data_IF_677515624106
#
_entry.id   IF_677515624106
#
_cell.length_a   1.000
_cell.length_b   1.000
_cell.length_c   1.000
_cell.angle_alpha   90.00
_cell.angle_beta   90.00
_cell.angle_gamma   90.00
#
_symmetry.space_group_name_H-M   'P 1'
#
loop_
_entity.id
_entity.type
_entity.pdbx_description
1 polymer ?
#
# COMPACT_ATOMS: atom_id res chain seq x y z
N UNK A 1 9.89 9.37 -1.93
CA UNK A 1 11.02 9.20 -2.33
C UNK A 1 11.50 7.72 -2.53
N UNK A 2 11.34 7.47 -1.65
CA UNK A 2 11.45 5.33 -1.65
C UNK A 2 10.81 4.76 -2.37
N UNK A 3 9.41 5.14 -2.82
CA UNK A 3 8.64 4.56 -3.96
C UNK A 3 9.02 4.65 -5.33
N UNK A 4 9.88 5.93 -5.46
CA UNK A 4 9.96 5.90 -7.11
C UNK A 4 11.33 5.40 -7.35
N UNK A 5 12.29 4.59 -6.21
CA UNK A 5 13.59 4.41 -6.36
C UNK A 5 12.88 2.59 -6.65
N UNK A 6 12.18 2.22 -5.83
CA UNK A 6 11.55 0.62 -6.57
C UNK A 6 10.58 0.66 -7.55
N UNK A 7 10.32 1.44 -8.01
CA UNK A 7 9.81 1.01 -9.03
C UNK A 7 9.63 0.61 -10.34
N UNK A 8 9.29 -0.79 -10.97
CA UNK A 8 9.38 -1.61 -11.82
C UNK A 8 8.02 -1.28 -12.89
N UNK A 9 8.98 -1.26 -14.02
CA UNK A 9 8.42 -1.56 -15.26
C UNK A 9 7.75 -2.36 -15.62
N UNK A 10 8.71 -3.69 -15.69
CA UNK A 10 7.87 -5.33 -16.00
C UNK A 10 6.51 -5.53 -15.06
N UNK A 11 6.91 -5.40 -13.43
CA UNK A 11 5.54 -5.97 -13.07
C UNK A 11 4.37 -4.60 -13.17
N UNK A 12 4.75 -3.40 -13.70
CA UNK A 12 3.47 -2.63 -14.19
C UNK A 12 2.65 -3.64 -15.60
N UNK A 13 4.00 -3.97 -16.44
CA UNK A 13 3.68 -4.89 -17.76
C UNK A 13 2.94 -6.06 -17.17
N UNK A 14 2.90 -6.93 -16.40
CA UNK A 14 2.87 -8.17 -15.82
C UNK A 14 1.68 -7.68 -15.12
N UNK A 15 0.77 -6.76 -14.82
CA UNK A 15 -0.37 -6.67 -13.99
C UNK A 15 -1.60 -6.86 -14.74
N UNK A 16 -1.49 -6.27 -16.34
CA UNK A 16 -2.39 -6.21 -17.08
C UNK A 16 -2.27 -7.51 -17.39
N UNK A 17 -1.37 -8.83 -17.93
CA UNK A 17 -1.68 -9.69 -17.78
C UNK A 17 -2.78 -10.82 -17.18
N UNK A 18 -2.79 -9.94 -15.52
CA UNK A 18 -3.81 -11.02 -14.83
C UNK A 18 -5.19 -9.60 -14.47
N UNK A 19 -5.66 -8.72 -15.55
CA UNK A 19 -6.45 -7.94 -15.40
C UNK A 19 -6.52 -6.66 -14.56
N UNK A 20 -5.10 -6.48 -14.36
CA UNK A 20 -4.88 -5.47 -13.06
C UNK A 20 -4.72 -4.04 -13.78
N UNK A 21 -5.20 -3.46 -14.13
CA UNK A 21 -4.75 -1.70 -14.81
C UNK A 21 -5.37 -0.40 -13.71
N UNK A 22 -4.18 -0.47 -12.74
CA UNK A 22 -4.63 0.65 -11.69
C UNK A 22 -4.13 1.99 -12.72
N UNK A 23 -5.05 3.02 -12.22
CA UNK A 23 -4.68 4.49 -13.03
C UNK A 23 -3.38 5.19 -12.39
N UNK A 24 -2.98 4.36 -11.26
CA UNK A 24 -1.65 5.03 -10.28
C UNK A 24 -0.82 3.69 -10.10
N UNK A 25 -0.03 3.77 -10.25
CA UNK A 25 1.07 2.80 -9.74
C UNK A 25 2.59 2.63 -10.10
N UNK A 26 3.18 2.23 -8.77
CA UNK A 26 4.72 2.51 -9.28
C UNK A 26 5.27 1.27 -9.60
N UNK A 27 4.31 0.04 -9.48
CA UNK A 27 4.57 -1.72 -10.02
C UNK A 27 5.52 -1.98 -8.86
N UNK A 28 5.84 -2.00 -7.19
CA UNK A 28 6.57 -2.13 -6.69
C UNK A 28 6.00 -3.33 -5.96
N UNK A 29 6.71 -4.95 -6.25
CA UNK A 29 5.96 -6.06 -5.95
C UNK A 29 5.81 -6.01 -4.40
N UNK A 30 4.91 -6.76 -4.10
CA UNK A 30 3.98 -6.57 -2.78
C UNK A 30 5.38 -7.41 -1.23
N UNK A 31 6.00 -8.12 -1.70
CA UNK A 31 7.15 -8.44 -0.58
C UNK A 31 8.26 -7.57 -0.34
N UNK A 32 8.30 -5.99 -1.48
CA UNK A 32 9.55 -4.94 -0.90
C UNK A 32 8.09 -4.10 -0.13
N UNK A 33 7.09 -3.94 -0.08
CA UNK A 33 5.85 -3.76 0.78
C UNK A 33 5.78 -4.16 1.81
N UNK A 34 6.07 -5.42 2.17
CA UNK A 34 5.81 -6.10 3.48
C UNK A 34 7.21 -5.87 4.32
N UNK A 35 8.13 -5.96 3.50
CA UNK A 35 9.88 -5.18 4.22
C UNK A 35 9.46 -3.80 4.25
N UNK A 36 8.83 -3.13 3.92
CA UNK A 36 9.04 -1.27 4.21
C UNK A 36 7.40 -1.50 5.42
N UNK A 37 6.67 -2.62 5.63
CA UNK A 37 5.80 -2.24 6.34
C UNK A 37 6.65 -3.32 7.75
N UNK A 38 7.03 -4.07 7.68
CA UNK A 38 7.87 -4.45 8.67
C UNK A 38 9.28 -3.35 9.51
N UNK A 39 9.79 -2.42 9.01
CA UNK A 39 10.88 -1.37 9.23
C UNK A 39 9.50 -0.47 10.03
N UNK A 40 8.26 0.16 9.59
CA UNK A 40 7.88 0.88 9.46
C UNK A 40 6.94 0.42 11.15
N UNK A 41 6.45 -0.91 10.77
CA UNK A 41 5.32 -0.87 11.97
C UNK A 41 4.19 -0.47 11.87
N UNK A 42 3.39 0.20 13.26
CA UNK A 42 2.46 0.35 13.18
C UNK A 42 2.38 1.72 13.41
N UNK A 43 2.00 2.75 12.08
CA UNK A 43 1.68 4.06 12.19
C UNK A 43 0.09 4.30 11.20
N UNK A 44 -0.54 4.71 12.04
CA UNK A 44 -2.07 5.06 11.87
C UNK A 44 -2.33 6.35 10.98
N UNK A 45 -1.16 7.41 11.56
CA UNK A 45 -0.84 9.39 10.59
C UNK A 45 -0.26 8.87 9.44
N UNK A 46 0.46 7.70 9.19
CA UNK A 46 1.54 7.79 8.46
C UNK A 46 0.33 6.83 7.02
N UNK A 47 -0.06 5.91 8.05
CA UNK A 47 -1.58 4.89 6.99
C UNK A 47 -1.98 6.06 5.99
N UNK A 48 -3.23 7.09 7.10
CA UNK A 48 -3.40 7.94 6.52
C UNK A 48 -3.22 8.54 5.02
N UNK A 49 -2.18 9.46 5.67
CA UNK A 49 -0.94 10.29 4.67
C UNK A 49 -0.87 9.31 2.95
N UNK A 50 -0.78 7.86 3.16
CA UNK A 50 -0.21 7.21 2.33
C UNK A 50 -1.32 6.82 1.37
N UNK A 51 -2.92 6.33 2.45
CA UNK A 51 -3.90 6.34 1.27
C UNK A 51 -4.83 7.35 0.85
N UNK A 52 -4.36 8.59 1.09
CA UNK A 52 -4.73 9.60 0.63
C UNK A 52 -4.21 10.43 -0.92
N UNK A 53 -2.85 9.38 -0.92
CA UNK A 53 -1.85 9.76 -1.98
C UNK A 53 -2.75 9.14 -3.19
N UNK A 54 -3.58 7.59 -3.29
CA UNK A 54 -4.13 7.14 -4.19
C UNK A 54 -3.27 6.07 -5.14
N UNK A 55 -2.19 6.55 -4.76
CA UNK A 55 -1.23 5.07 -5.04
C UNK A 55 -1.63 3.83 -4.98
N UNK A 56 -1.71 2.79 -5.73
CA UNK A 56 -1.63 1.24 -4.95
C UNK A 56 -1.02 0.63 -4.44
N UNK A 57 0.15 1.01 -4.70
CA UNK A 57 0.87 0.33 -3.31
C UNK A 57 1.32 1.16 -2.08
N UNK A 58 0.68 2.04 -2.10
CA UNK A 58 0.73 3.40 -0.96
C UNK A 58 -0.60 2.53 -0.24
N UNK A 59 -1.20 2.89 -0.71
CA UNK A 59 -2.62 2.27 -0.33
C UNK A 59 -2.81 0.77 -0.17
N UNK A 60 -1.78 0.06 -0.46
CA UNK A 60 -1.15 -1.52 0.23
C UNK A 60 -0.39 -1.16 1.39
N UNK A 61 0.11 -0.71 1.73
CA UNK A 61 1.38 -0.07 2.57
C UNK A 61 0.61 0.19 3.69
N UNK A 62 -0.36 1.29 3.33
CA UNK A 62 -1.48 1.87 4.30
C UNK A 62 -2.26 0.79 5.20
N UNK A 63 -2.27 -0.24 4.58
CA UNK A 63 -3.34 -1.49 4.77
C UNK A 63 -2.89 -2.52 5.93
N UNK A 64 -1.16 -2.00 5.84
CA UNK A 64 -0.74 -3.26 6.24
C UNK A 64 0.29 -2.45 7.50
N UNK A 65 0.28 -1.22 7.07
CA UNK A 65 0.69 -0.49 8.72
C UNK A 65 -0.40 0.50 9.64
N UNK A 66 -1.56 0.38 9.60
CA UNK A 66 -2.77 0.64 10.17
C UNK A 66 -3.16 -0.19 11.12
N UNK A 67 -3.53 0.62 12.12
CA UNK A 67 -4.13 0.08 13.34
C UNK A 67 -5.32 -0.21 13.39
N UNK A 68 -6.11 -1.63 13.13
CA UNK A 68 -7.39 -1.68 13.29
C UNK A 68 -8.08 -0.49 14.89
N UNK A 69 -9.31 -0.10 14.06
CA UNK A 69 -10.32 0.97 14.95
C UNK A 69 -10.87 -0.09 15.44
N UNK A 70 -10.81 -0.18 17.05
CA UNK A 70 -11.49 -1.68 17.42
C UNK A 70 -13.01 -0.58 17.27
N UNK A 71 -13.73 -1.23 16.24
CA UNK A 71 -15.26 -1.06 16.24
C UNK A 71 -15.86 -1.52 17.57
N UNK A 72 -16.15 -0.42 18.38
CA UNK A 72 -17.15 -0.64 19.39
C UNK A 72 -18.46 -0.96 18.79
N UNK A 73 -19.05 -1.99 18.51
CA UNK A 73 -20.14 -2.17 18.37
C UNK A 73 -21.10 -1.71 19.97
N UNK A 74 -21.55 -0.79 19.72
CA UNK A 74 -22.72 -0.31 20.68
C UNK A 74 -24.05 -1.23 20.47
N UNK A 75 -24.50 -2.69 21.31
CA UNK A 75 -25.53 -3.06 20.66
C UNK A 75 -27.16 -2.11 21.17
N UNK A 76 -27.65 -1.56 20.40
CA UNK A 76 -29.11 -1.29 20.22
C UNK A 76 -29.90 -2.27 20.63
#
# INVERSE_FOLDING_TARGET
REFKSKSNLESIEGMARFGITPDKTFGIRIPELRKMAKRIKKDRELAHKLWDTGYRETMILASMIDVPALFHQTAL
#
